data_IF_719664820823
#
_entry.id   IF_719664820823
#
_cell.length_a   1.000
_cell.length_b   1.000
_cell.length_c   1.000
_cell.angle_alpha   90.00
_cell.angle_beta   90.00
_cell.angle_gamma   90.00
#
_symmetry.space_group_name_H-M   'P 1'
#
loop_
_entity.id
_entity.type
_entity.pdbx_description
1 polymer ?
#
# COMPACT_ATOMS: atom_id res chain seq x y z
N UNK A 1 28.75 -16.04 11.94
CA UNK A 1 29.94 -15.09 12.22
C UNK A 1 30.37 -15.06 10.66
N UNK A 2 30.34 -13.81 10.19
CA UNK A 2 30.80 -13.40 8.93
C UNK A 2 32.22 -13.73 9.00
N UNK A 3 33.19 -14.68 7.85
CA UNK A 3 34.58 -14.37 7.79
C UNK A 3 34.97 -13.61 6.49
N UNK A 4 36.07 -12.98 6.31
CA UNK A 4 36.95 -12.25 4.88
C UNK A 4 37.01 -13.50 4.39
N UNK A 5 36.64 -13.69 3.19
CA UNK A 5 37.16 -14.49 2.10
C UNK A 5 39.24 -14.47 2.06
N UNK A 6 39.70 -15.17 2.22
CA UNK A 6 41.21 -15.48 1.74
C UNK A 6 41.49 -14.72 0.84
N UNK A 7 42.68 -13.50 0.87
CA UNK A 7 43.07 -13.50 -0.60
C UNK A 7 43.70 -14.08 -1.35
N UNK A 8 44.04 -14.48 -2.38
CA UNK A 8 44.49 -15.16 -3.75
C UNK A 8 45.69 -15.52 -3.57
N UNK A 9 46.39 -14.28 -3.01
CA UNK A 9 47.81 -14.79 -2.90
C UNK A 9 48.14 -13.42 -1.38
N UNK A 10 48.97 -13.97 -0.69
CA UNK A 10 49.99 -13.31 0.66
C UNK A 10 50.13 -11.48 -0.06
N UNK A 11 49.62 -10.86 0.48
CA UNK A 11 49.70 -9.16 0.32
C UNK A 11 49.05 -9.13 -1.24
N UNK A 12 48.27 -9.49 -1.88
CA UNK A 12 47.63 -9.06 -2.94
C UNK A 12 46.76 -7.83 -2.63
N UNK A 13 46.49 -7.43 -1.96
CA UNK A 13 46.27 -5.75 -1.69
C UNK A 13 46.83 -4.87 -2.12
N UNK A 14 48.50 -5.39 -1.58
CA UNK A 14 49.69 -4.30 -1.90
C UNK A 14 50.06 -4.07 -3.53
N UNK A 15 49.50 -5.09 -4.59
CA UNK A 15 49.50 -4.29 -5.53
C UNK A 15 48.19 -3.50 -6.17
N UNK A 16 48.54 -2.25 -6.44
CA UNK A 16 47.46 -1.33 -7.43
C UNK A 16 46.84 -1.76 -8.21
N UNK A 17 47.12 -2.94 -9.04
CA UNK A 17 46.36 -3.38 -10.01
C UNK A 17 45.27 -4.76 -9.22
N UNK A 18 45.49 -5.21 -8.51
CA UNK A 18 44.85 -6.36 -8.00
C UNK A 18 43.23 -6.07 -7.99
N UNK A 19 42.93 -4.81 -7.33
CA UNK A 19 41.11 -4.53 -7.23
C UNK A 19 40.78 -4.50 -8.78
N UNK A 20 41.54 -4.30 -10.02
CA UNK A 20 41.24 -3.97 -11.24
C UNK A 20 41.07 -5.57 -12.07
N UNK A 21 42.12 -6.03 -11.36
CA UNK A 21 41.79 -7.96 -11.89
C UNK A 21 40.50 -8.44 -11.79
N UNK A 22 40.83 -9.65 -12.39
CA UNK A 22 39.60 -10.57 -12.50
C UNK A 22 39.74 -11.37 -10.99
N UNK A 23 40.67 -11.53 -10.25
CA UNK A 23 41.50 -11.73 -9.01
C UNK A 23 40.45 -10.78 -7.97
N UNK A 24 41.03 -9.57 -8.20
CA UNK A 24 40.25 -8.80 -7.34
C UNK A 24 38.76 -8.78 -7.26
N UNK A 25 38.57 -8.72 -8.75
CA UNK A 25 36.95 -8.81 -8.90
C UNK A 25 36.10 -10.04 -8.08
N UNK A 26 37.08 -11.23 -8.12
CA UNK A 26 36.14 -12.23 -7.76
C UNK A 26 35.70 -12.63 -5.83
N UNK A 27 37.23 -12.04 -5.98
CA UNK A 27 37.36 -12.02 -4.08
C UNK A 27 36.54 -10.79 -3.57
N UNK A 28 36.14 -9.80 -4.15
CA UNK A 28 35.46 -8.52 -3.68
C UNK A 28 33.60 -8.90 -3.98
N UNK A 29 33.43 -9.79 -5.00
CA UNK A 29 32.11 -10.54 -4.73
C UNK A 29 31.84 -11.70 -3.87
N UNK A 30 33.28 -12.40 -3.47
CA UNK A 30 32.86 -12.71 -1.99
C UNK A 30 32.69 -12.23 -1.14
N UNK A 31 33.49 -11.77 -0.75
CA UNK A 31 33.92 -10.41 0.40
C UNK A 31 32.11 -10.04 0.72
N UNK A 32 31.13 -9.20 -0.52
CA UNK A 32 29.97 -8.77 -0.87
C UNK A 32 29.09 -10.10 -0.64
N UNK A 33 29.19 -11.25 -0.67
CA UNK A 33 28.60 -12.84 -0.82
C UNK A 33 28.91 -12.47 0.81
N UNK A 34 30.09 -12.92 1.01
CA UNK A 34 30.28 -13.23 3.02
C UNK A 34 29.65 -12.04 3.91
N UNK A 35 29.55 -10.61 3.08
CA UNK A 35 29.15 -9.78 4.12
C UNK A 35 27.91 -9.12 3.41
N UNK A 36 27.04 -9.38 3.27
CA UNK A 36 25.87 -8.41 2.76
C UNK A 36 25.17 -7.09 3.00
N UNK A 37 24.44 -6.60 2.38
CA UNK A 37 24.19 -5.17 2.42
C UNK A 37 22.96 -5.46 2.66
N UNK A 38 22.10 -4.99 3.30
CA UNK A 38 20.25 -4.58 2.90
C UNK A 38 19.68 -3.36 3.01
N UNK A 39 19.60 -3.01 2.03
CA UNK A 39 18.67 -1.09 2.52
C UNK A 39 17.45 -1.14 3.20
N UNK A 40 16.25 -2.52 3.08
CA UNK A 40 15.43 -2.58 4.23
C UNK A 40 15.86 -3.81 4.58
N UNK A 41 15.56 -3.60 5.82
CA UNK A 41 15.29 -4.48 7.07
C UNK A 41 14.35 -4.54 8.45
N UNK A 42 13.53 -5.21 8.99
CA UNK A 42 13.16 -5.29 9.90
C UNK A 42 13.79 -5.37 10.94
N UNK A 43 14.08 -4.41 12.26
CA UNK A 43 15.22 -4.03 13.20
C UNK A 43 14.11 -3.81 14.36
N UNK A 44 12.67 -4.47 14.09
CA UNK A 44 12.16 -3.84 15.70
C UNK A 44 11.20 -5.20 16.10
N UNK A 45 10.87 -5.02 17.36
CA UNK A 45 9.97 -6.07 18.26
C UNK A 45 8.54 -5.00 18.24
N UNK A 46 8.61 -3.62 17.77
CA UNK A 46 7.56 -3.23 18.30
C UNK A 46 5.86 -3.54 17.28
N UNK A 47 5.12 -2.83 17.99
CA UNK A 47 3.78 -3.32 17.00
C UNK A 47 3.24 -1.34 16.45
N UNK A 48 3.14 -1.25 15.19
CA UNK A 48 2.66 -0.31 14.66
C UNK A 48 1.42 0.15 14.84
N UNK A 49 1.12 1.38 15.13
CA UNK A 49 -0.14 2.21 15.69
C UNK A 49 -1.04 1.92 14.31
N UNK A 50 -2.26 1.53 14.39
CA UNK A 50 -3.11 1.29 13.06
C UNK A 50 -3.36 2.32 12.14
N UNK A 51 -3.46 3.59 12.98
CA UNK A 51 -3.13 5.25 12.52
C UNK A 51 -2.09 5.57 11.82
N UNK A 52 -0.55 4.67 12.38
CA UNK A 52 0.66 4.69 11.83
C UNK A 52 0.55 4.25 10.25
N UNK A 53 -0.11 2.78 10.29
CA UNK A 53 0.06 2.02 9.18
C UNK A 53 -1.10 2.28 8.19
N UNK A 54 -2.09 2.89 8.21
CA UNK A 54 -3.12 3.97 7.15
C UNK A 54 -2.23 5.10 6.94
N UNK A 55 -1.43 5.86 7.15
CA UNK A 55 -0.99 7.16 6.71
C UNK A 55 0.08 6.66 5.88
N UNK A 56 0.82 5.33 6.10
CA UNK A 56 2.00 4.42 5.27
C UNK A 56 0.90 4.12 3.73
N UNK A 57 -0.39 3.41 4.20
CA UNK A 57 -0.81 3.09 3.25
C UNK A 57 -1.27 4.14 2.43
N UNK A 58 -1.92 5.18 2.74
CA UNK A 58 -2.13 6.33 1.75
C UNK A 58 -1.10 6.99 1.12
N UNK A 59 0.19 7.10 1.77
CA UNK A 59 1.06 7.28 0.86
C UNK A 59 1.79 6.11 -0.41
N UNK A 60 1.48 4.66 0.04
CA UNK A 60 1.23 3.61 -1.25
C UNK A 60 0.18 3.93 -1.98
N UNK A 61 -0.84 4.39 -2.22
CA UNK A 61 -2.01 4.20 -3.04
C UNK A 61 -1.63 5.75 -4.07
N UNK A 62 -1.04 7.19 -2.85
CA UNK A 62 -0.99 8.12 -3.81
C UNK A 62 0.05 7.97 -5.03
N UNK A 63 1.18 7.72 -4.47
CA UNK A 63 2.26 6.95 -5.37
C UNK A 63 2.01 6.25 -6.55
N UNK A 64 0.99 5.66 -6.24
CA UNK A 64 0.72 4.18 -7.53
C UNK A 64 -0.05 5.02 -8.26
N UNK A 65 -0.89 6.47 -7.93
CA UNK A 65 -2.05 6.80 -8.77
C UNK A 65 -1.21 8.05 -9.40
N UNK A 66 0.15 8.61 -8.56
CA UNK A 66 0.66 9.59 -9.30
C UNK A 66 1.81 9.14 -10.13
N UNK A 67 2.09 7.74 -10.59
CA UNK A 67 2.94 7.31 -11.21
C UNK A 67 4.62 6.64 -10.63
N UNK A 68 4.51 7.30 -9.22
CA UNK A 68 5.92 7.30 -8.85
C UNK A 68 6.11 5.88 -7.96
N UNK A 69 7.30 5.87 -7.63
CA UNK A 69 7.84 4.54 -7.07
C UNK A 69 7.54 4.75 -5.94
N UNK A 70 7.12 3.39 -5.17
CA UNK A 70 6.90 3.46 -4.03
C UNK A 70 7.99 3.36 -3.33
N UNK A 71 9.16 2.89 -3.49
CA UNK A 71 10.77 3.43 -3.00
C UNK A 71 10.33 4.53 -2.55
N UNK A 72 10.68 5.22 -3.50
CA UNK A 72 10.77 6.82 -3.26
C UNK A 72 9.87 7.50 -2.40
N UNK A 73 8.21 7.25 -2.48
CA UNK A 73 7.61 7.34 -1.80
C UNK A 73 7.55 6.98 -0.49
N UNK A 74 8.40 6.33 0.08
CA UNK A 74 8.67 6.09 1.48
C UNK A 74 9.69 6.07 2.29
N UNK A 75 10.75 6.33 1.03
CA UNK A 75 12.28 7.07 1.58
C UNK A 75 12.19 8.00 2.79
N UNK A 76 11.36 9.05 2.80
CA UNK A 76 11.50 10.24 3.28
C UNK A 76 11.00 9.86 5.33
N UNK A 77 10.65 8.61 5.11
CA UNK A 77 10.33 7.81 6.67
C UNK A 77 10.94 6.63 7.06
N UNK A 78 11.53 5.88 5.98
CA UNK A 78 12.42 4.85 5.88
C UNK A 78 13.17 5.13 5.03
N UNK A 79 14.38 6.17 5.22
CA UNK A 79 15.42 6.21 4.32
C UNK A 79 16.78 5.18 4.47
N UNK A 80 16.97 4.38 3.10
CA UNK A 80 17.33 3.10 3.09
C UNK A 80 18.56 2.97 3.57
N UNK A 81 19.10 1.92 4.83
CA UNK A 81 20.30 1.98 5.67
C UNK A 81 21.25 2.18 4.41
N UNK A 82 22.53 3.37 4.98
CA UNK A 82 23.43 3.47 4.44
C UNK A 82 24.69 2.26 4.19
N UNK A 83 25.44 1.98 2.83
CA UNK A 83 26.32 0.57 2.79
C UNK A 83 27.23 0.95 4.07
N UNK A 84 27.64 2.30 3.96
CA UNK A 84 28.98 2.88 5.19
C UNK A 84 28.72 2.50 6.23
N UNK A 85 27.11 1.98 6.89
CA UNK A 85 27.36 1.27 8.97
C UNK A 85 27.68 -0.17 8.19
N UNK A 86 27.08 -0.68 7.54
CA UNK A 86 27.52 -2.56 7.32
C UNK A 86 29.19 -2.62 7.25
N UNK A 87 29.74 -1.43 6.18
CA UNK A 87 31.34 -1.68 5.99
C UNK A 87 31.99 -1.48 7.18
N UNK A 88 31.61 -0.18 8.40
CA UNK A 88 32.12 0.24 9.36
C UNK A 88 32.26 -0.83 10.57
N UNK A 89 31.11 -1.09 10.64
CA UNK A 89 30.11 -2.35 11.72
C UNK A 89 30.91 -3.67 11.87
N UNK A 90 30.60 -4.25 10.23
CA UNK A 90 30.89 -5.24 10.10
C UNK A 90 31.75 -6.37 9.50
N UNK A 91 32.40 -5.39 8.01
CA UNK A 91 33.58 -5.25 6.79
C UNK A 91 34.72 -5.07 7.22
N UNK A 92 34.95 -3.94 7.77
CA UNK A 92 36.27 -3.29 7.89
C UNK A 92 36.99 -3.72 9.29
N UNK A 93 36.11 -4.59 10.22
CA UNK A 93 36.76 -5.13 11.61
C UNK A 93 37.39 -6.28 11.15
N UNK A 94 36.91 -6.96 10.35
CA UNK A 94 37.27 -8.34 9.78
C UNK A 94 38.52 -8.40 8.64
N UNK A 95 38.38 -6.84 7.54
CA UNK A 95 39.89 -6.28 6.95
C UNK A 95 40.86 -5.72 7.89
N UNK A 96 41.12 -5.40 9.25
CA UNK A 96 42.04 -4.87 9.83
C UNK A 96 42.96 -5.60 9.46
N UNK A 97 43.17 -7.08 9.76
CA UNK A 97 44.20 -8.50 9.64
C UNK A 97 45.26 -7.84 7.92
N UNK A 98 44.23 -8.54 7.07
CA UNK A 98 44.73 -8.28 5.94
C UNK A 98 45.49 -7.01 5.29
N UNK A 99 44.63 -5.71 5.84
CA UNK A 99 44.99 -4.56 5.32
C UNK A 99 46.60 -4.48 6.33
N UNK A 100 46.97 -4.80 7.97
CA UNK A 100 48.05 -4.51 8.18
C UNK A 100 49.13 -5.81 7.88
N UNK A 101 48.84 -6.76 7.38
CA UNK A 101 49.64 -7.69 7.04
C UNK A 101 49.73 -7.03 5.70
N UNK A 102 48.96 -6.11 4.58
CA UNK A 102 49.84 -5.28 3.22
C UNK A 102 50.29 -4.30 3.49
N UNK A 103 50.79 -3.53 4.69
CA UNK A 103 51.59 -2.58 5.04
C UNK A 103 49.99 -1.46 4.67
N UNK A 104 48.83 -1.13 4.79
CA UNK A 104 47.95 -0.75 4.14
C UNK A 104 46.88 -0.16 5.35
N UNK A 105 47.24 -0.45 6.84
CA UNK A 105 46.46 -0.15 8.00
C UNK A 105 45.83 1.44 7.98
N UNK A 106 47.23 2.48 7.05
CA UNK A 106 46.78 3.72 7.62
C UNK A 106 46.39 4.42 5.85
N UNK A 107 46.55 3.31 5.02
CA UNK A 107 46.28 3.67 3.71
C UNK A 107 44.61 4.19 3.58
N UNK A 108 43.90 5.61 3.69
CA UNK A 108 43.05 5.77 3.51
C UNK A 108 42.23 5.77 1.92
N UNK A 109 43.46 6.06 0.89
CA UNK A 109 42.82 5.64 -0.46
C UNK A 109 42.84 4.24 -0.68
N UNK A 110 43.48 3.54 -0.25
CA UNK A 110 43.44 1.61 -0.44
C UNK A 110 42.05 1.21 0.22
N UNK A 111 41.76 1.83 1.63
CA UNK A 111 40.42 1.85 2.75
C UNK A 111 39.36 2.23 1.54
N UNK A 112 39.74 3.36 1.11
CA UNK A 112 38.60 3.88 0.21
C UNK A 112 37.66 3.17 -0.85
N UNK A 113 39.18 2.82 -1.93
CA UNK A 113 38.87 1.80 -2.73
C UNK A 113 38.33 0.65 -2.95
N UNK A 114 38.89 -0.27 -1.94
CA UNK A 114 37.99 -1.84 -1.27
C UNK A 114 36.63 -1.49 -0.53
N UNK A 115 36.67 -0.39 0.20
CA UNK A 115 34.96 0.20 0.32
C UNK A 115 33.89 0.25 -0.76
N UNK A 116 34.32 1.09 -1.91
CA UNK A 116 33.58 1.66 -2.80
C UNK A 116 33.16 0.44 -3.97
N UNK A 117 34.34 -0.56 -4.33
CA UNK A 117 34.27 -1.92 -4.82
C UNK A 117 33.30 -2.45 -4.32
N UNK A 118 33.18 -2.87 -3.24
CA UNK A 118 32.11 -3.39 -1.95
C UNK A 118 30.92 -2.94 -1.71
N UNK A 119 30.83 -1.77 -1.68
CA UNK A 119 29.28 -1.01 -1.95
C UNK A 119 28.57 -1.42 -3.16
N UNK A 120 29.87 -1.45 -4.04
CA UNK A 120 28.73 -1.45 -5.09
C UNK A 120 28.62 -2.78 -5.53
N UNK A 121 29.02 -3.59 -5.28
CA UNK A 121 28.74 -5.24 -5.37
C UNK A 121 27.95 -5.58 -4.67
N UNK A 122 27.64 -4.98 -3.60
CA UNK A 122 26.58 -5.53 -2.04
C UNK A 122 25.52 -4.71 -2.43
N UNK A 123 25.45 -3.46 -3.30
CA UNK A 123 24.12 -2.78 -3.84
C UNK A 123 23.97 -3.67 -4.94
N UNK A 124 24.49 -3.98 -5.93
CA UNK A 124 23.93 -5.02 -6.77
C UNK A 124 23.72 -6.40 -6.34
N UNK A 125 23.78 -6.94 -5.10
CA UNK A 125 23.30 -7.96 -4.64
C UNK A 125 21.83 -7.44 -3.85
N UNK A 126 21.77 -6.51 -3.05
CA UNK A 126 20.70 -6.27 -2.47
C UNK A 126 19.19 -6.36 -3.23
N UNK A 127 18.89 -7.33 -2.69
CA UNK A 127 17.31 -8.11 -3.30
C UNK A 127 16.37 -7.16 -1.95
N UNK A 128 16.63 -7.20 -0.70
CA UNK A 128 15.49 -6.09 -0.24
C UNK A 128 14.90 -5.09 -0.76
N UNK A 129 13.40 -4.80 -0.25
CA UNK A 129 12.64 -3.84 -0.92
C UNK A 129 11.77 -3.69 0.47
N UNK A 130 11.12 -2.47 -0.06
CA UNK A 130 10.25 -1.81 1.22
C UNK A 130 9.11 -2.38 1.73
N UNK A 131 8.52 -3.45 1.22
CA UNK A 131 7.71 -4.67 1.72
C UNK A 131 8.38 -5.60 2.74
N UNK A 132 9.98 -5.52 3.03
CA UNK A 132 10.84 -6.25 4.25
C UNK A 132 10.84 -5.29 5.24
N UNK A 133 10.17 -3.99 5.28
CA UNK A 133 10.08 -3.09 6.75
C UNK A 133 8.50 -3.74 7.35
N UNK A 134 7.67 -4.39 6.94
CA UNK A 134 6.16 -4.94 6.90
C UNK A 134 6.30 -6.27 7.21
N UNK A 135 5.70 -6.50 8.41
CA UNK A 135 5.11 -8.51 8.66
C UNK A 135 4.15 -8.61 7.89
N UNK A 136 3.47 -9.49 8.01
CA UNK A 136 2.22 -10.36 7.50
C UNK A 136 1.15 -9.77 8.44
N UNK A 137 1.46 -9.58 9.63
CA UNK A 137 0.80 -8.74 10.71
C UNK A 137 -0.08 -7.26 11.05
N UNK A 138 1.09 -6.46 9.95
CA UNK A 138 0.85 -5.28 9.85
C UNK A 138 -0.11 -5.00 9.03
N UNK A 139 -1.28 -4.70 9.61
CA UNK A 139 -2.70 -4.35 8.32
C UNK A 139 -2.90 -2.72 8.44
N UNK A 140 -3.32 -2.65 7.42
CA UNK A 140 -3.73 -1.16 7.32
C UNK A 140 -5.96 -1.55 6.79
N UNK A 141 -6.67 0.10 7.28
CA UNK A 141 -7.70 0.27 6.06
C UNK A 141 -7.19 0.36 4.91
N UNK A 142 -8.63 -0.35 3.75
CA UNK A 142 -8.05 -0.19 2.82
C UNK A 142 -9.65 0.18 1.87
N UNK A 143 -9.78 1.04 1.44
CA UNK A 143 -11.66 1.47 0.83
C UNK A 143 -11.49 1.93 -0.87
N UNK A 144 -12.53 1.12 -1.35
CA UNK A 144 -12.65 1.62 -2.55
C UNK A 144 -13.98 2.25 -3.08
N UNK A 145 -13.72 3.46 -3.01
CA UNK A 145 -15.14 4.31 -3.46
C UNK A 145 -15.47 4.46 -4.72
N UNK A 146 -17.11 3.76 -4.92
CA UNK A 146 -17.71 3.84 -5.80
C UNK A 146 -18.04 5.26 -6.67
N UNK A 147 -16.78 6.24 -7.12
CA UNK A 147 -16.75 7.33 -7.42
C UNK A 147 -15.85 7.53 -8.90
N UNK A 148 -16.59 8.24 -9.87
CA UNK A 148 -16.03 9.15 -10.92
C UNK A 148 -14.89 10.27 -10.15
N UNK A 149 -15.56 10.74 -8.90
CA UNK A 149 -14.74 12.14 -8.92
C UNK A 149 -13.47 11.88 -7.98
N UNK A 150 -12.81 13.33 -8.38
CA UNK A 150 -11.15 13.47 -7.68
C UNK A 150 -11.73 13.42 -6.21
N UNK A 151 -12.01 14.46 -5.48
CA UNK A 151 -12.21 15.02 -4.57
C UNK A 151 -13.43 13.97 -3.39
N UNK A 152 -13.08 14.16 -2.01
CA UNK A 152 -13.90 13.12 -1.41
C UNK A 152 -15.18 14.12 -1.21
N UNK A 153 -15.55 15.01 -1.43
CA UNK A 153 -16.62 16.11 -0.91
C UNK A 153 -17.20 15.98 -2.35
N UNK A 154 -16.80 16.43 -3.80
CA UNK A 154 -17.70 15.85 -4.79
C UNK A 154 -18.25 14.76 -5.34
N UNK A 155 -17.71 14.05 -4.56
CA UNK A 155 -18.14 12.50 -4.46
C UNK A 155 -19.51 11.90 -3.64
N UNK A 156 -19.82 12.52 -2.84
CA UNK A 156 -20.89 12.28 -1.72
C UNK A 156 -22.26 12.26 -2.69
N UNK A 157 -23.51 11.38 -1.98
CA UNK A 157 -24.76 10.92 -2.25
C UNK A 157 -25.55 12.40 -1.20
N UNK A 158 -26.30 12.58 -1.32
CA UNK A 158 -27.09 12.99 -0.67
C UNK A 158 -28.90 12.90 -0.52
N UNK A 159 -29.05 13.34 0.92
CA UNK A 159 -30.09 12.71 1.10
C UNK A 159 -31.48 14.36 0.79
N UNK A 160 -32.38 14.27 0.30
CA UNK A 160 -33.57 15.42 0.61
C UNK A 160 -33.67 15.84 1.83
N UNK A 161 -33.94 14.85 2.93
CA UNK A 161 -34.26 15.10 4.32
C UNK A 161 -32.71 15.15 5.51
N UNK A 162 -33.15 15.65 6.15
CA UNK A 162 -32.37 15.97 7.21
C UNK A 162 -31.94 14.21 8.19
N UNK A 163 -32.09 13.28 7.69
CA UNK A 163 -32.02 11.60 8.31
C UNK A 163 -32.02 11.19 6.89
N UNK A 164 -31.18 9.78 6.61
CA UNK A 164 -30.89 9.32 5.37
C UNK A 164 -31.72 8.18 5.40
N UNK A 165 -32.63 8.42 4.47
CA UNK A 165 -33.65 7.15 3.93
C UNK A 165 -33.59 7.11 2.35
N UNK A 166 -34.00 5.47 1.74
CA UNK A 166 -32.98 5.24 0.57
C UNK A 166 -34.38 6.10 -0.36
N UNK A 167 -35.76 5.96 0.29
CA UNK A 167 -36.84 7.06 -0.92
C UNK A 167 -36.28 8.33 -0.69
N UNK A 168 -35.69 8.83 -0.79
CA UNK A 168 -35.33 10.28 -0.02
C UNK A 168 -33.68 10.53 -0.28
N UNK A 169 -33.27 9.57 -1.15
CA UNK A 169 -31.85 10.19 -1.33
C UNK A 169 -32.31 10.90 -3.25
N UNK A 170 -31.08 12.06 -3.03
CA UNK A 170 -31.20 12.64 -4.52
C UNK A 170 -30.58 12.12 -6.10
N UNK A 171 -31.15 12.22 -6.87
CA UNK A 171 -30.99 11.18 -7.71
C UNK A 171 -30.10 12.18 -8.82
N UNK A 172 -28.55 11.68 -7.75
CA UNK A 172 -27.52 13.00 -9.07
C UNK A 172 -26.55 11.77 -9.56
N UNK A 173 -25.73 11.82 -10.53
CA UNK A 173 -25.02 11.16 -10.80
C UNK A 173 -23.88 10.14 -10.00
N UNK A 174 -23.62 10.89 -9.02
CA UNK A 174 -22.76 9.92 -8.12
C UNK A 174 -23.88 8.90 -7.43
N UNK A 175 -24.54 9.36 -7.21
CA UNK A 175 -25.96 7.42 -6.82
C UNK A 175 -26.06 6.98 -7.79
N UNK A 176 -26.37 7.31 -9.36
CA UNK A 176 -26.58 6.73 -10.36
C UNK A 176 -25.12 5.76 -10.33
N UNK A 177 -24.11 6.64 -10.64
CA UNK A 177 -22.67 5.87 -10.43
C UNK A 177 -22.45 4.65 -9.82
N UNK A 178 -22.39 4.82 -8.29
CA UNK A 178 -22.56 3.76 -6.87
C UNK A 178 -23.26 2.66 -7.11
N UNK A 179 -24.73 2.94 -7.86
CA UNK A 179 -25.38 1.79 -8.04
C UNK A 179 -25.08 1.08 -9.22
N UNK A 180 -24.80 1.65 -10.22
CA UNK A 180 -24.46 0.73 -10.94
C UNK A 180 -23.36 -0.02 -11.08
N UNK A 181 -22.24 0.26 -10.15
CA UNK A 181 -21.36 -0.39 -9.43
C UNK A 181 -21.76 -1.92 -8.36
N UNK A 182 -22.50 -1.25 -8.14
CA UNK A 182 -22.44 -2.17 -6.90
C UNK A 182 -23.89 -3.06 -7.65
N UNK A 183 -24.17 -3.01 -9.15
CA UNK A 183 -25.32 -4.18 -9.82
C UNK A 183 -26.33 -3.49 -9.96
N UNK A 184 -26.80 -2.29 -9.83
CA UNK A 184 -28.38 -1.54 -9.64
C UNK A 184 -28.62 -0.62 -10.60
N UNK A 185 -30.01 -1.03 -11.13
CA UNK A 185 -30.25 -0.07 -12.31
C UNK A 185 -30.65 1.40 -11.34
N UNK A 186 -31.21 2.24 -11.78
CA UNK A 186 -31.85 3.36 -10.86
C UNK A 186 -33.64 2.55 -10.56
N UNK A 187 -34.09 2.02 -11.96
CA UNK A 187 -34.84 1.54 -11.97
C UNK A 187 -35.43 0.87 -10.84
N UNK A 188 -34.63 -0.24 -10.75
CA UNK A 188 -34.54 -1.04 -9.88
C UNK A 188 -34.49 -0.46 -8.20
N UNK A 189 -33.33 0.80 -8.07
CA UNK A 189 -33.44 0.96 -7.09
C UNK A 189 -34.70 2.06 -6.61
N UNK A 190 -35.20 2.47 -7.58
CA UNK A 190 -36.94 3.38 -7.24
C UNK A 190 -38.32 2.26 -6.96
N UNK A 191 -38.15 1.06 -7.63
CA UNK A 191 -38.74 0.17 -7.69
C UNK A 191 -38.95 -0.54 -5.96
N UNK A 192 -37.43 -1.10 -5.70
CA UNK A 192 -37.53 -1.30 -4.61
C UNK A 192 -37.52 -0.13 -2.95
N UNK A 193 -36.70 0.91 -3.10
CA UNK A 193 -37.01 1.84 -2.06
C UNK A 193 -37.98 2.80 -2.25
N UNK A 194 -38.69 2.99 -3.60
CA UNK A 194 -40.22 4.25 -3.26
C UNK A 194 -39.76 5.36 -4.09
N UNK A 195 -38.22 5.50 -4.23
CA UNK A 195 -37.94 6.72 -4.47
C UNK A 195 -38.25 7.43 -5.72
N UNK A 196 -38.73 8.51 -5.72
CA UNK A 196 -39.85 9.30 -7.11
C UNK A 196 -39.29 10.70 -7.18
N UNK A 197 -37.93 11.03 -6.47
CA UNK A 197 -37.11 12.23 -6.83
C UNK A 197 -36.74 12.47 -8.00
N UNK A 198 -36.36 13.34 -9.12
CA UNK A 198 -36.25 13.77 -10.52
C UNK A 198 -34.28 13.72 -10.39
N UNK A 199 -33.95 12.92 -11.59
CA UNK A 199 -32.81 12.54 -11.92
C UNK A 199 -32.31 14.02 -12.68
N UNK A 200 -30.89 14.61 -11.96
CA UNK A 200 -30.57 15.48 -11.83
C UNK A 200 -29.63 15.86 -13.63
N UNK A 201 -29.38 14.54 -13.70
CA UNK A 201 -28.86 14.07 -15.23
C UNK A 201 -29.29 12.72 -15.49
N UNK A 202 -29.33 12.44 -16.49
CA UNK A 202 -29.30 11.22 -17.05
C UNK A 202 -27.78 10.24 -17.44
N UNK A 203 -27.61 9.23 -16.47
CA UNK A 203 -26.61 8.26 -16.80
C UNK A 203 -26.08 7.98 -18.07
N UNK A 204 -25.09 8.13 -18.25
CA UNK A 204 -23.81 8.09 -19.77
C UNK A 204 -24.72 6.48 -20.53
N UNK A 205 -25.19 6.58 -21.73
CA UNK A 205 -25.45 5.46 -22.42
C UNK A 205 -24.12 4.30 -22.22
N UNK A 206 -23.08 4.72 -21.84
CA UNK A 206 -22.06 3.92 -22.09
C UNK A 206 -21.85 3.52 -20.90
N UNK A 207 -22.16 3.44 -19.90
CA UNK A 207 -21.60 3.48 -18.58
C UNK A 207 -21.94 1.94 -18.23
N UNK A 208 -20.92 1.15 -18.07
CA UNK A 208 -20.91 -0.03 -17.95
C UNK A 208 -21.60 -0.60 -16.35
N UNK A 209 -22.80 -1.35 -16.54
CA UNK A 209 -23.03 -2.07 -15.27
C UNK A 209 -22.44 -3.11 -14.89
N UNK A 210 -22.45 -3.04 -13.65
CA UNK A 210 -21.59 -4.96 -12.82
C UNK A 210 -23.14 -5.74 -12.87
N UNK A 211 -22.89 -6.70 -13.63
CA UNK A 211 -23.78 -7.98 -13.77
C UNK A 211 -24.58 -8.83 -12.69
N UNK A 212 -23.98 -8.59 -11.51
CA UNK A 212 -24.68 -8.94 -10.36
C UNK A 212 -24.58 -8.48 -9.18
N UNK A 213 -25.07 -8.17 -8.59
CA UNK A 213 -25.16 -7.23 -7.34
C UNK A 213 -24.15 -8.09 -6.14
N UNK A 214 -23.72 -6.83 -5.74
CA UNK A 214 -22.57 -7.40 -4.75
C UNK A 214 -23.43 -7.57 -3.17
N UNK A 215 -24.82 -6.85 -3.10
CA UNK A 215 -25.01 -7.04 -1.70
C UNK A 215 -26.67 -7.38 -2.53
N UNK A 216 -27.43 -7.80 -1.66
CA UNK A 216 -29.26 -7.79 -1.60
C UNK A 216 -29.77 -6.26 -1.66
N UNK A 217 -30.64 -6.39 -2.15
CA UNK A 217 -31.61 -4.67 -2.48
C UNK A 217 -32.15 -4.26 -0.80
N UNK A 218 -32.39 -5.57 0.17
CA UNK A 218 -32.54 -5.58 1.66
C UNK A 218 -31.62 -4.73 2.31
N UNK A 219 -30.09 -5.63 2.18
CA UNK A 219 -29.09 -5.02 2.53
C UNK A 219 -28.53 -3.83 1.91
N UNK A 220 -29.00 -3.12 0.71
CA UNK A 220 -28.51 -1.61 -0.27
C UNK A 220 -29.56 -1.06 0.79
N UNK A 221 -30.92 -0.99 1.46
CA UNK A 221 -31.63 -0.16 1.64
C UNK A 221 -30.95 -0.28 3.48
N UNK A 222 -30.70 -0.91 3.97
CA UNK A 222 -30.02 -1.13 5.14
C UNK A 222 -29.09 -0.17 5.35
N UNK A 223 -27.88 -0.22 4.68
CA UNK A 223 -26.66 0.64 4.69
C UNK A 223 -27.16 1.87 4.68
N UNK A 224 -28.08 2.59 3.79
CA UNK A 224 -28.77 3.66 3.01
C UNK A 224 -29.28 3.91 4.39
N UNK A 225 -29.87 3.30 4.94
CA UNK A 225 -31.17 4.13 6.22
C UNK A 225 -30.18 3.88 7.22
N UNK A 226 -28.93 3.10 7.50
CA UNK A 226 -28.47 3.77 8.73
C UNK A 226 -26.73 4.03 8.31
N UNK A 227 -26.87 5.17 7.27
CA UNK A 227 -25.58 5.47 6.99
C UNK A 227 -25.15 7.24 8.00
N UNK A 228 -26.58 7.44 8.47
CA UNK A 228 -26.10 8.49 10.33
C UNK A 228 -25.58 9.96 9.77
N UNK A 229 -25.87 10.07 8.02
CA UNK A 229 -25.45 10.83 7.76
C UNK A 229 -26.22 11.58 6.53
N UNK A 230 -26.67 12.71 6.88
CA UNK A 230 -27.53 13.02 5.20
C UNK A 230 -26.68 13.07 3.82
N UNK A 231 -25.00 13.31 3.92
CA UNK A 231 -23.93 13.25 2.84
C UNK A 231 -23.36 11.81 2.92
N UNK A 232 -22.82 11.04 2.35
CA UNK A 232 -22.09 9.87 2.12
C UNK A 232 -21.61 9.45 0.79
N UNK A 233 -20.87 8.31 1.28
CA UNK A 233 -20.02 7.90 0.22
C UNK A 233 -20.27 6.21 0.26
N UNK A 234 -20.64 5.51 -1.07
CA UNK A 234 -20.44 4.12 -0.95
C UNK A 234 -19.07 3.67 -1.58
N UNK A 235 -18.38 2.98 -0.96
CA UNK A 235 -17.48 2.12 -0.41
C UNK A 235 -17.26 0.65 -0.59
N UNK A 236 -16.51 -0.09 -1.00
CA UNK A 236 -15.83 -1.36 -0.28
C UNK A 236 -14.78 -0.97 0.81
N UNK A 237 -14.63 -2.04 1.87
CA UNK A 237 -14.05 -1.61 2.92
C UNK A 237 -13.23 -3.10 3.30
N UNK A 238 -12.06 -2.78 3.51
CA UNK A 238 -11.14 -4.42 4.34
C UNK A 238 -10.28 -4.08 4.76
N UNK A 239 -9.72 -4.92 5.90
CA UNK A 239 -8.42 -4.93 6.42
C UNK A 239 -7.82 -5.44 5.92
N UNK A 240 -6.37 -5.38 4.69
CA UNK A 240 -4.96 -6.10 4.56
C UNK A 240 -3.99 -5.90 5.16
N UNK A 241 -3.13 -7.26 4.75
CA UNK A 241 -1.76 -6.39 5.24
C UNK A 241 -1.18 -5.58 4.26
N UNK A 242 -0.30 -4.30 4.49
CA UNK A 242 0.53 -3.62 3.79
C UNK A 242 1.30 -4.36 2.78
N UNK A 243 2.02 -5.09 2.80
CA UNK A 243 2.66 -6.31 1.78
C UNK A 243 1.98 -6.37 0.57
N UNK A 244 0.36 -7.43 0.65
CA UNK A 244 -0.95 -7.16 -0.20
C UNK A 244 -0.73 -6.05 -0.55
N UNK A 245 -1.10 -4.76 -0.20
CA UNK A 245 -1.56 -3.05 -0.73
C UNK A 245 0.04 -2.98 -1.69
N UNK A 246 1.37 -3.31 -1.04
CA UNK A 246 2.61 -2.99 -2.09
C UNK A 246 2.56 -3.41 -3.22
N UNK A 247 2.33 -4.69 -3.54
CA UNK A 247 2.28 -5.70 -4.41
C UNK A 247 1.41 -5.43 -5.47
N UNK A 248 0.00 -4.51 -5.32
CA UNK A 248 -1.35 -4.16 -6.22
C UNK A 248 -0.61 -3.20 -6.95
N UNK A 249 -0.87 -3.30 -8.66
CA UNK A 249 -1.37 -2.22 -9.56
C UNK A 249 -2.48 -1.81 -9.30
N UNK A 250 -2.80 -0.68 -9.00
CA UNK A 250 -3.53 -0.68 -9.30
C UNK A 250 -4.18 -0.04 -10.69
N UNK A 251 -3.51 0.25 -11.79
CA UNK A 251 -4.00 0.49 -13.17
C UNK A 251 -4.70 -1.18 -13.52
N UNK A 252 -4.47 -2.34 -13.15
CA UNK A 252 -5.44 -3.31 -13.52
C UNK A 252 -6.66 -3.65 -12.77
N UNK A 253 -7.03 -4.22 -12.93
CA UNK A 253 -8.83 -4.92 -12.04
C UNK A 253 -7.80 -5.70 -10.57
N UNK A 254 -8.32 -5.11 -9.66
CA UNK A 254 -7.98 -5.95 -7.92
C UNK A 254 -9.24 -6.69 -7.56
N UNK A 255 -8.95 -7.58 -7.18
CA UNK A 255 -10.29 -8.37 -6.46
C UNK A 255 -9.93 -8.33 -4.79
N UNK A 256 -11.06 -8.37 -4.17
CA UNK A 256 -10.78 -8.33 -2.69
C UNK A 256 -11.60 -9.66 -2.27
N UNK A 257 -11.31 -10.36 -1.93
CA UNK A 257 -11.22 -11.65 -1.50
C UNK A 257 -12.37 -11.74 -0.36
N UNK A 258 -12.54 -11.00 0.54
CA UNK A 258 -13.66 -10.60 1.66
C UNK A 258 -13.42 -9.26 1.65
N UNK A 259 -14.89 -8.89 1.59
CA UNK A 259 -15.07 -6.88 2.12
C UNK A 259 -16.62 -6.45 2.17
N UNK A 260 -16.68 -5.56 2.36
CA UNK A 260 -17.60 -4.86 3.14
C UNK A 260 -18.26 -3.60 2.28
N UNK A 261 -19.40 -3.66 1.65
CA UNK A 261 -20.11 -2.51 1.16
C UNK A 261 -20.73 -1.78 2.49
N UNK A 262 -19.89 -0.51 2.50
CA UNK A 262 -20.36 0.34 3.55
C UNK A 262 -21.05 1.57 2.90
N UNK A 263 -21.29 2.59 3.91
CA UNK A 263 -21.92 3.75 3.64
C UNK A 263 -20.96 4.98 4.76
N UNK A 264 -20.54 5.78 4.29
CA UNK A 264 -19.38 6.31 4.76
C UNK A 264 -18.92 7.80 4.67
N UNK A 265 -19.69 8.52 5.46
CA UNK A 265 -19.31 10.14 5.96
C UNK A 265 -18.31 10.77 6.20
N UNK A 266 -16.83 10.47 5.00
CA UNK A 266 -15.68 11.23 5.39
C UNK A 266 -15.32 12.64 6.13
N UNK A 267 -16.56 12.84 5.76
CA UNK A 267 -16.47 14.64 6.94
C UNK A 267 -17.21 14.50 8.49
N UNK A 268 -18.04 13.80 8.34
CA UNK A 268 -18.94 14.12 10.19
C UNK A 268 -18.14 12.86 10.77
N UNK A 269 -18.21 11.86 10.12
CA UNK A 269 -17.74 10.53 10.57
C UNK A 269 -18.45 9.62 10.83
N UNK A 270 -19.12 9.67 9.92
CA UNK A 270 -20.08 7.96 10.22
C UNK A 270 -19.84 6.49 9.18
N UNK A 271 -20.09 5.33 9.59
CA UNK A 271 -19.87 4.27 8.85
C UNK A 271 -20.96 3.52 9.30
N UNK A 272 -21.44 2.57 8.32
CA UNK A 272 -21.85 1.10 8.25
C UNK A 272 -21.55 0.94 6.76
N UNK A 273 -21.68 -0.90 7.27
CA UNK A 273 -21.62 -1.30 6.23
C UNK A 273 -22.13 -3.06 6.45
N UNK A 274 -22.01 -4.18 5.22
CA UNK A 274 -22.56 -5.30 5.41
C UNK A 274 -21.50 -6.10 4.69
N UNK A 275 -21.72 -7.41 4.65
CA UNK A 275 -20.45 -8.08 4.10
C UNK A 275 -20.80 -8.60 2.90
N UNK A 276 -19.95 -8.45 1.96
CA UNK A 276 -20.18 -9.19 0.40
C UNK A 276 -20.93 -10.33 0.73
N UNK A 277 -21.43 -11.20 -0.54
CA UNK A 277 -21.74 -12.49 -0.91
C UNK A 277 -20.65 -13.37 -1.39
N UNK A 278 -19.87 -12.84 -2.16
CA UNK A 278 -18.98 -13.38 -2.78
C UNK A 278 -17.40 -12.45 -3.23
N UNK A 279 -16.63 -13.03 -3.42
CA UNK A 279 -15.31 -11.75 -3.99
C UNK A 279 -15.44 -10.67 -4.77
N UNK A 280 -14.73 -9.48 -4.83
CA UNK A 280 -15.39 -8.51 -5.46
C UNK A 280 -14.09 -8.01 -6.07
N UNK A 281 -14.57 -8.07 -7.56
CA UNK A 281 -13.46 -7.20 -8.13
C UNK A 281 -13.47 -6.05 -8.57
N UNK A 282 -12.92 -4.88 -8.76
CA UNK A 282 -13.42 -3.57 -8.92
C UNK A 282 -12.04 -3.27 -10.34
N UNK A 283 -12.69 -2.45 -11.48
CA UNK A 283 -11.66 -1.60 -12.20
C UNK A 283 -11.19 -0.41 -11.71
N UNK A 284 -10.29 -0.12 -12.70
CA UNK A 284 -9.94 1.53 -12.41
C UNK A 284 -10.90 2.73 -12.39
N UNK A 285 -11.51 1.79 -13.81
CA UNK A 285 -12.87 3.07 -14.24
C UNK A 285 -14.05 2.83 -13.20
N UNK A 286 -14.12 1.74 -12.03
CA UNK A 286 -15.41 1.47 -11.15
C UNK A 286 -15.47 2.32 -10.20
N UNK A 287 -13.68 3.29 -9.52
CA UNK A 287 -13.91 4.31 -8.54
C UNK A 287 -12.35 4.58 -8.17
N UNK A 288 -11.90 4.66 -7.07
CA UNK A 288 -10.70 4.91 -6.53
C UNK A 288 -10.49 4.07 -5.28
N UNK A 289 -9.16 3.77 -5.24
CA UNK A 289 -8.48 3.19 -3.62
C UNK A 289 -8.25 4.19 -2.81
N UNK A 290 -8.53 4.30 -1.42
CA UNK A 290 -8.34 4.86 -0.26
C UNK A 290 -7.95 4.62 1.26
N UNK A 291 -7.30 4.92 1.84
CA UNK A 291 -6.82 4.10 3.26
C UNK A 291 -7.34 5.24 4.57
N UNK A 292 -7.25 4.49 5.64
CA UNK A 292 -7.38 5.12 6.82
C UNK A 292 -6.87 6.37 7.27
N UNK A 293 -5.81 6.64 6.21
CA UNK A 293 -5.10 7.60 6.15
C UNK A 293 -5.32 9.00 5.44
N UNK A 294 -6.06 8.67 4.52
CA UNK A 294 -6.95 9.93 3.76
C UNK A 294 -7.84 10.54 4.06
N UNK A 295 -8.15 9.89 5.20
CA UNK A 295 -9.65 10.49 6.17
C UNK A 295 -9.40 10.65 7.22
N UNK A 296 -10.00 11.90 7.34
CA UNK A 296 -9.95 12.78 8.81
C UNK A 296 -10.46 11.65 9.86
N UNK A 297 -11.47 11.15 9.64
CA UNK A 297 -11.81 9.71 10.37
C UNK A 297 -12.05 8.60 9.78
N UNK A 298 -11.39 7.81 10.21
CA UNK A 298 -11.42 6.30 9.37
C UNK A 298 -12.79 5.04 10.01
N UNK A 299 -12.88 4.36 9.78
CA UNK A 299 -13.84 3.84 10.10
C UNK A 299 -13.91 2.67 11.66
N UNK A 300 -12.32 2.79 12.01
CA UNK A 300 -11.52 2.01 13.22
C UNK A 300 -11.98 3.20 13.89
N UNK A 301 -11.35 4.59 14.06
CA UNK A 301 -11.93 5.31 14.65
C UNK A 301 -13.17 6.13 14.66
N UNK A 302 -14.01 6.24 13.93
CA UNK A 302 -15.46 6.34 14.09
C UNK A 302 -16.43 5.49 15.06
N UNK A 303 -16.18 4.28 14.69
CA UNK A 303 -17.02 3.00 15.11
C UNK A 303 -15.91 2.20 16.46
N UNK A 304 -14.97 2.08 16.22
CA UNK A 304 -14.14 1.00 17.59
C UNK A 304 -14.76 -0.43 16.91
N UNK A 305 -14.60 -0.47 15.70
CA UNK A 305 -14.25 -1.57 14.92
C UNK A 305 -13.63 -2.96 15.63
N UNK A 306 -13.84 -3.93 15.96
CA UNK A 306 -13.25 -5.26 15.72
C UNK A 306 -12.57 -5.63 14.70
N UNK A 307 -11.27 -4.94 14.70
CA UNK A 307 -10.75 -5.14 13.45
C UNK A 307 -10.49 -6.30 12.77
N UNK A 308 -9.38 -7.79 13.60
CA UNK A 308 -10.00 -9.00 13.09
C UNK A 308 -10.69 -9.71 12.10
N UNK A 309 -12.14 -9.20 12.21
CA UNK A 309 -13.61 -9.69 11.56
C UNK A 309 -13.59 -9.06 10.24
N UNK A 310 -12.89 -7.93 9.90
CA UNK A 310 -12.47 -7.00 8.83
C UNK A 310 -11.16 -7.71 8.01
N UNK A 311 -10.32 -8.54 8.61
CA UNK A 311 -9.21 -8.72 8.07
C UNK A 311 -9.64 -9.49 6.50
N UNK A 312 -8.57 -9.38 5.66
CA UNK A 312 -8.87 -9.70 4.16
C UNK A 312 -7.76 -9.63 2.72
N UNK A 313 -7.58 -10.34 2.32
CA UNK A 313 -6.29 -10.02 1.45
C UNK A 313 -7.32 -9.60 0.14
N UNK A 314 -6.06 -8.67 -0.59
CA UNK A 314 -6.29 -8.66 -1.89
C UNK A 314 -5.16 -9.10 -2.93
N UNK A 315 -5.96 -8.45 -4.17
CA UNK A 315 -4.65 -9.03 -5.19
C UNK A 315 -4.93 -8.31 -6.56
N UNK A 316 -4.12 -8.01 -7.49
CA UNK A 316 -4.61 -8.27 -8.77
C UNK A 316 -5.16 -9.24 -9.29
N UNK A 317 -6.39 -9.21 -10.84
CA UNK A 317 -7.19 -10.30 -10.82
C UNK A 317 -6.40 -10.18 -12.48
#
# INVERSE_FOLDING_TARGET
MFTAPALPAPNALADPGFLASAAGESWIEALAENFPHTCYWRDRSDCWSLKSLNALAARIIDARYDGNAIEDAMEAEFPPSEPYQTWYHEVAPQMRSFLREADLDEDSEAINAIRYAWEDRAAERDDSSVTDLFASYDHCELLFRFSAERWLDDALVFSHRPWPQASELAVTANLQFALNNLGYTIGEFRKACGNRHPADRALSRHARRRRAPIISHEQLAEIIDNACSTSFLFCLYAIVPIPDLIALDLSRPVTFEKCWVATMDPINGTFFDVPTNEPVTVKPEDGRFLSGGHLRWSPENICGLHTPYYHASVRNG
#
